data_IF_211142760272
#
_entry.id   IF_211142760272
#
_cell.length_a   1.000
_cell.length_b   1.000
_cell.length_c   1.000
_cell.angle_alpha   90.00
_cell.angle_beta   90.00
_cell.angle_gamma   90.00
#
_symmetry.space_group_name_H-M   'P 1'
#
loop_
_entity.id
_entity.type
_entity.pdbx_description
1 polymer ?
#
# COMPACT_ATOMS: atom_id res chain seq x y z
N UNK A 1 17.29 6.82 -8.52
CA UNK A 1 17.02 6.11 -7.35
C UNK A 1 18.33 5.21 -7.36
N UNK A 2 18.41 4.41 -7.65
CA UNK A 2 19.16 2.99 -7.94
C UNK A 2 20.67 3.57 -8.14
N UNK A 3 20.21 3.93 -9.18
CA UNK A 3 21.80 5.19 -9.67
C UNK A 3 22.28 6.13 -8.83
N UNK A 4 20.74 7.54 -8.30
CA UNK A 4 21.56 8.21 -7.40
C UNK A 4 21.83 7.62 -6.05
N UNK A 5 21.55 6.14 -5.35
CA UNK A 5 21.90 5.47 -4.43
C UNK A 5 23.27 5.02 -4.63
N UNK A 6 23.65 4.49 -5.46
CA UNK A 6 25.30 4.53 -5.61
C UNK A 6 26.39 5.50 -6.09
N UNK A 7 26.13 6.58 -7.02
CA UNK A 7 26.78 7.53 -7.50
C UNK A 7 26.99 8.19 -6.34
N UNK A 8 25.88 8.78 -5.73
CA UNK A 8 25.72 9.04 -3.88
C UNK A 8 26.71 8.46 -2.98
N UNK A 9 27.01 7.34 -3.30
CA UNK A 9 28.07 6.53 -2.19
C UNK A 9 29.47 6.43 -2.69
N UNK A 10 29.54 6.45 -3.70
CA UNK A 10 30.82 6.84 -4.76
C UNK A 10 31.27 7.78 -4.38
N UNK A 11 30.47 9.03 -4.37
CA UNK A 11 30.53 10.44 -3.89
C UNK A 11 30.95 10.80 -2.90
N UNK A 12 30.44 9.78 -1.53
CA UNK A 12 30.66 9.71 -0.02
C UNK A 12 31.99 8.98 0.16
N UNK A 13 32.19 8.00 -0.30
CA UNK A 13 33.44 7.30 -0.47
C UNK A 13 34.73 8.21 -0.36
N UNK A 14 34.79 8.57 -1.64
CA UNK A 14 35.63 9.59 -1.78
C UNK A 14 35.99 10.79 -0.97
N UNK A 15 34.95 11.60 -0.22
CA UNK A 15 35.10 12.65 0.85
C UNK A 15 35.18 11.78 2.29
N UNK A 16 35.05 10.77 2.24
CA UNK A 16 35.40 10.01 3.50
C UNK A 16 36.91 9.59 3.46
N UNK A 17 37.54 9.69 2.34
CA UNK A 17 38.81 9.39 2.18
C UNK A 17 38.92 7.70 2.23
N UNK A 18 38.11 6.83 1.54
CA UNK A 18 37.99 5.41 1.43
C UNK A 18 39.26 5.00 0.30
N UNK A 19 39.78 4.10 1.01
CA UNK A 19 40.98 3.07 -0.08
C UNK A 19 39.89 2.74 -1.63
N UNK A 20 38.40 2.18 -1.16
CA UNK A 20 37.65 1.70 -2.66
C UNK A 20 36.40 1.75 -2.17
N UNK A 21 35.68 1.61 -3.26
CA UNK A 21 34.15 1.24 -3.05
C UNK A 21 33.80 -0.15 -3.77
N UNK A 22 33.45 -1.08 -2.87
CA UNK A 22 32.79 -2.24 -3.09
C UNK A 22 31.58 -2.56 -3.66
N UNK A 23 30.92 -2.09 -4.61
CA UNK A 23 29.70 -2.51 -5.25
C UNK A 23 29.54 -4.28 -5.42
N UNK A 24 28.73 -4.85 -4.61
CA UNK A 24 27.94 -6.39 -4.64
C UNK A 24 26.91 -5.89 -5.59
N UNK A 25 26.84 -7.06 -6.71
CA UNK A 25 25.57 -7.04 -7.88
C UNK A 25 25.06 -8.44 -7.37
N UNK A 26 23.74 -8.75 -7.72
CA UNK A 26 23.16 -9.62 -8.36
C UNK A 26 21.62 -8.68 -9.09
N UNK A 27 22.23 -8.52 -10.53
CA UNK A 27 20.60 -8.11 -10.99
C UNK A 27 20.57 -8.61 -12.00
N UNK A 28 19.14 -8.41 -12.71
CA UNK A 28 18.80 -9.08 -14.24
C UNK A 28 19.16 -7.97 -15.35
N UNK A 29 19.12 -7.01 -14.77
CA UNK A 29 18.91 -5.13 -15.71
C UNK A 29 18.38 -4.14 -15.02
N UNK A 30 18.25 -3.14 -15.92
CA UNK A 30 17.27 -1.92 -15.24
C UNK A 30 17.54 -0.89 -16.53
N UNK A 31 17.30 0.10 -16.42
CA UNK A 31 16.94 0.93 -16.74
C UNK A 31 18.20 1.34 -17.61
N UNK A 32 18.37 1.55 -18.68
CA UNK A 32 19.41 2.20 -19.60
C UNK A 32 19.75 3.77 -19.04
N UNK A 33 18.95 4.60 -18.90
CA UNK A 33 19.35 6.02 -18.07
C UNK A 33 20.19 5.43 -16.69
N UNK A 34 19.77 4.86 -16.28
CA UNK A 34 20.20 4.17 -14.96
C UNK A 34 21.97 3.88 -14.84
N UNK A 35 21.81 2.74 -15.85
CA UNK A 35 23.07 2.29 -15.97
C UNK A 35 23.88 3.21 -16.10
N UNK A 36 23.78 4.42 -17.74
CA UNK A 36 24.65 5.25 -17.74
C UNK A 36 25.31 6.18 -16.86
N UNK A 37 24.37 6.16 -16.11
CA UNK A 37 24.71 7.62 -14.65
C UNK A 37 25.32 6.60 -13.93
N UNK A 38 25.61 5.72 -13.59
CA UNK A 38 26.07 4.60 -12.80
C UNK A 38 27.71 4.48 -13.46
N UNK A 39 27.65 3.88 -15.07
CA UNK A 39 28.96 3.64 -15.61
C UNK A 39 29.50 4.96 -16.13
N UNK A 40 28.94 6.03 -16.09
CA UNK A 40 29.74 7.48 -15.86
C UNK A 40 30.08 7.64 -14.38
N UNK A 41 29.75 7.74 -13.34
CA UNK A 41 30.30 7.61 -12.45
C UNK A 41 31.40 6.81 -11.61
N UNK A 42 31.80 5.70 -12.59
CA UNK A 42 32.50 4.52 -12.04
C UNK A 42 33.58 5.63 -13.31
N UNK A 43 33.45 5.62 -14.19
CA UNK A 43 34.69 6.30 -15.52
C UNK A 43 35.25 7.24 -15.03
N UNK A 44 34.51 8.14 -14.12
CA UNK A 44 34.97 9.68 -13.46
C UNK A 44 35.58 9.71 -12.48
N UNK A 45 35.18 8.54 -11.81
CA UNK A 45 35.81 8.16 -10.22
C UNK A 45 37.13 8.32 -10.27
N UNK A 46 37.86 8.99 -9.28
CA UNK A 46 39.22 9.31 -8.48
C UNK A 46 39.46 8.00 -7.33
N UNK A 47 38.47 7.32 -7.06
CA UNK A 47 39.01 6.26 -6.21
C UNK A 47 38.64 4.93 -7.23
N UNK A 48 38.79 4.32 -6.57
CA UNK A 48 38.95 2.60 -6.98
C UNK A 48 37.37 2.12 -7.07
N UNK A 49 36.35 1.90 -8.06
CA UNK A 49 35.31 0.99 -7.52
C UNK A 49 35.84 -0.55 -7.88
N UNK A 50 35.36 -1.48 -7.19
CA UNK A 50 35.31 -2.81 -7.10
C UNK A 50 33.71 -3.41 -7.43
N UNK A 51 33.74 -3.84 -8.75
CA UNK A 51 32.20 -4.42 -8.86
C UNK A 51 32.23 -5.88 -8.67
N UNK A 52 31.89 -6.33 -8.07
CA UNK A 52 31.30 -7.90 -7.21
C UNK A 52 30.10 -8.72 -7.55
N UNK A 53 30.00 -9.56 -8.63
CA UNK A 53 29.07 -10.37 -9.06
C UNK A 53 29.07 -11.59 -7.45
N UNK A 54 28.11 -11.40 -6.85
CA UNK A 54 28.07 -11.97 -5.87
C UNK A 54 26.56 -12.16 -5.10
N UNK A 55 25.76 -13.34 -4.23
CA UNK A 55 26.69 -14.51 -4.15
C UNK A 55 27.22 -15.67 -4.90
N UNK A 56 27.30 -16.78 -4.89
CA UNK A 56 27.16 -17.63 -5.89
C UNK A 56 25.72 -17.78 -5.89
N UNK A 57 25.96 -18.16 -7.68
CA UNK A 57 24.16 -18.05 -7.69
C UNK A 57 23.46 -16.54 -8.29
N UNK A 58 24.09 -15.47 -8.38
CA UNK A 58 23.74 -14.24 -8.69
C UNK A 58 24.32 -14.03 -9.83
N UNK A 59 24.34 -12.56 -10.61
CA UNK A 59 24.22 -12.26 -11.90
C UNK A 59 24.22 -10.97 -12.13
N UNK A 60 24.85 -10.90 -13.01
CA UNK A 60 25.33 -9.23 -13.57
C UNK A 60 24.81 -9.28 -15.30
N UNK A 61 23.37 -9.45 -15.40
CA UNK A 61 22.55 -9.62 -16.79
C UNK A 61 22.25 -8.22 -17.29
N UNK A 62 22.04 -7.70 -18.46
CA UNK A 62 21.36 -6.63 -19.08
C UNK A 62 22.71 -5.25 -18.46
N UNK A 63 21.64 -4.36 -17.92
CA UNK A 63 22.74 -3.39 -17.67
C UNK A 63 23.73 -3.48 -16.53
N UNK A 64 23.24 -4.78 -15.38
CA UNK A 64 24.38 -4.96 -14.73
C UNK A 64 26.16 -5.16 -15.41
N UNK A 65 25.85 -5.86 -16.64
CA UNK A 65 26.98 -6.12 -17.39
C UNK A 65 27.96 -4.76 -17.80
N UNK A 66 27.21 -4.09 -18.33
CA UNK A 66 28.00 -2.80 -18.15
C UNK A 66 28.35 -2.02 -16.90
N UNK A 67 27.64 -2.32 -15.74
CA UNK A 67 27.84 -1.68 -14.14
C UNK A 67 29.09 -2.50 -13.87
N UNK A 68 29.21 -3.67 -13.70
CA UNK A 68 30.26 -4.72 -13.64
C UNK A 68 31.64 -4.16 -14.59
N UNK A 69 31.59 -4.41 -15.96
CA UNK A 69 32.21 -3.89 -17.10
C UNK A 69 33.13 -2.82 -16.87
N UNK A 70 32.10 -1.38 -16.56
CA UNK A 70 32.72 -0.33 -16.35
C UNK A 70 33.71 0.14 -14.72
N UNK A 71 34.05 -0.99 -13.87
CA UNK A 71 34.70 -0.14 -12.88
C UNK A 71 36.00 -1.39 -13.33
N UNK A 72 36.78 -0.16 -12.63
CA UNK A 72 38.09 -0.55 -12.56
C UNK A 72 38.50 -2.03 -11.92
N UNK A 73 37.81 -2.53 -11.29
CA UNK A 73 38.04 -4.21 -11.03
C UNK A 73 36.58 -4.40 -11.30
N UNK A 74 36.50 -5.82 -12.08
CA UNK A 74 35.85 -6.43 -12.24
C UNK A 74 35.44 -7.86 -11.91
N UNK A 75 35.11 -8.48 -10.45
CA UNK A 75 35.53 -9.41 -10.08
C UNK A 75 33.94 -10.43 -9.94
N UNK A 76 34.17 -11.79 -9.92
CA UNK A 76 32.48 -12.57 -9.67
C UNK A 76 32.76 -13.56 -8.25
N UNK A 77 31.73 -14.06 -8.39
CA UNK A 77 31.76 -15.25 -7.61
C UNK A 77 31.55 -16.61 -8.06
N UNK A 78 32.17 -17.45 -7.93
CA UNK A 78 31.51 -19.31 -8.59
C UNK A 78 30.60 -18.93 -8.98
N UNK A 79 30.37 -20.26 -9.70
CA UNK A 79 28.31 -20.22 -10.32
C UNK A 79 27.23 -18.70 -10.34
N UNK A 80 28.46 -17.66 -10.62
CA UNK A 80 27.87 -16.51 -11.22
C UNK A 80 27.98 -16.54 -12.82
N UNK A 81 27.31 -15.80 -13.41
CA UNK A 81 27.28 -15.09 -14.89
C UNK A 81 26.92 -14.32 -15.05
N UNK A 82 27.56 -13.42 -16.16
CA UNK A 82 27.53 -11.64 -16.93
C UNK A 82 27.47 -11.85 -18.39
N UNK A 83 26.38 -10.70 -18.64
CA UNK A 83 26.18 -10.61 -20.13
C UNK A 83 24.49 -10.61 -20.57
N UNK A 84 24.16 -10.82 -21.24
CA UNK A 84 22.81 -10.43 -22.06
C UNK A 84 22.47 -9.60 -21.88
N UNK A 85 23.42 -8.84 -22.73
CA UNK A 85 23.06 -6.97 -23.02
C UNK A 85 22.37 -6.56 -24.09
N UNK A 86 21.44 -7.42 -24.90
CA UNK A 86 20.78 -6.43 -25.93
C UNK A 86 19.93 -5.61 -25.84
N UNK A 87 19.56 -4.58 -25.79
CA UNK A 87 18.75 -3.34 -25.58
C UNK A 87 17.20 -4.08 -25.83
N UNK A 88 16.74 -3.89 -24.56
CA UNK A 88 15.18 -4.32 -25.53
C UNK A 88 14.47 -2.78 -24.93
N UNK A 89 12.79 -2.84 -25.53
CA UNK A 89 11.82 -1.67 -25.40
C UNK A 89 11.34 -2.19 -23.81
N UNK A 90 10.89 -1.43 -23.31
CA UNK A 90 10.03 -0.67 -21.88
C UNK A 90 8.91 -1.83 -21.65
N UNK A 91 8.67 -2.18 -22.78
CA UNK A 91 7.36 -3.48 -22.78
C UNK A 91 8.10 -4.87 -22.90
N UNK A 92 9.68 -5.08 -22.72
CA UNK A 92 10.47 -6.63 -22.66
C UNK A 92 10.33 -6.93 -24.37
N UNK A 93 9.64 -5.98 -24.88
CA UNK A 93 9.86 -6.81 -26.58
C UNK A 93 11.31 -5.91 -26.83
N UNK A 94 11.44 -6.79 -28.54
CA UNK A 94 12.33 -6.06 -29.29
C UNK A 94 12.05 -4.23 -30.13
N UNK A 95 13.07 -3.80 -29.62
CA UNK A 95 13.18 -2.28 -30.31
C UNK A 95 12.97 -2.67 -32.22
N UNK A 96 12.55 -2.36 -32.87
CA UNK A 96 11.99 -2.53 -34.32
C UNK A 96 12.73 -1.85 -35.09
N UNK A 97 13.35 -1.89 -36.28
CA UNK A 97 13.91 -1.01 -37.54
C UNK A 97 15.05 -0.58 -37.16
N UNK A 98 14.80 0.31 -37.73
CA UNK A 98 16.45 0.89 -38.11
C UNK A 98 16.79 1.76 -36.39
N UNK A 99 15.88 1.85 -35.65
CA UNK A 99 16.04 2.43 -34.14
C UNK A 99 16.84 1.72 -33.35
N UNK A 100 16.14 -0.01 -33.51
CA UNK A 100 16.67 -0.71 -32.78
C UNK A 100 18.23 -1.34 -33.44
N UNK A 101 18.39 -1.08 -34.47
CA UNK A 101 20.17 -1.15 -35.33
C UNK A 101 20.96 -0.17 -34.44
N UNK A 102 20.38 0.84 -34.48
CA UNK A 102 20.87 2.13 -33.78
C UNK A 102 21.19 1.92 -32.33
N UNK A 103 20.45 1.52 -31.93
CA UNK A 103 20.48 1.52 -30.21
C UNK A 103 21.58 0.48 -29.65
N UNK A 104 21.58 -0.64 -30.70
CA UNK A 104 22.02 -2.02 -30.48
C UNK A 104 23.61 -1.59 -30.73
N UNK A 105 23.65 -0.96 -32.23
CA UNK A 105 25.23 -1.09 -32.56
C UNK A 105 26.09 0.57 -31.46
N UNK A 106 25.15 1.39 -30.85
CA UNK A 106 25.51 2.29 -29.94
C UNK A 106 25.83 1.56 -28.57
N UNK A 107 25.49 0.65 -28.07
CA UNK A 107 25.35 -0.06 -27.08
C UNK A 107 26.69 -0.85 -26.98
N UNK A 108 26.77 -1.84 -28.08
CA UNK A 108 27.55 -2.75 -28.54
C UNK A 108 29.46 -1.80 -28.89
N UNK A 109 29.16 -0.30 -28.84
CA UNK A 109 30.71 0.61 -29.68
C UNK A 109 30.51 1.09 -28.00
N UNK A 110 29.53 1.33 -27.17
CA UNK A 110 30.10 1.94 -25.85
C UNK A 110 30.70 0.50 -24.81
N UNK A 111 30.18 -0.53 -25.04
CA UNK A 111 30.46 -1.53 -24.46
C UNK A 111 32.21 -2.30 -24.68
N UNK A 112 32.77 -2.10 -25.76
CA UNK A 112 33.58 -2.10 -26.23
C UNK A 112 34.57 -0.89 -26.10
N UNK A 113 34.01 0.15 -26.29
CA UNK A 113 34.94 1.35 -25.79
C UNK A 113 35.28 1.18 -24.33
N UNK A 114 34.45 0.90 -23.02
CA UNK A 114 34.54 0.58 -21.96
C UNK A 114 35.40 -0.41 -21.81
N UNK A 115 35.42 -1.71 -22.28
CA UNK A 115 36.24 -2.72 -22.38
C UNK A 115 37.83 -2.38 -22.66
N UNK A 116 38.54 -1.92 -23.42
CA UNK A 116 39.21 -1.25 -24.35
C UNK A 116 39.92 0.05 -23.29
N UNK A 117 39.30 0.78 -22.09
CA UNK A 117 39.34 1.72 -21.50
C UNK A 117 40.49 0.98 -20.42
N UNK A 118 40.02 -0.47 -19.92
CA UNK A 118 40.80 -1.24 -18.89
C UNK A 118 41.38 -2.71 -19.64
N UNK A 119 41.61 -2.49 -20.50
CA UNK A 119 42.46 -3.72 -21.22
C UNK A 119 41.71 -5.07 -21.30
N UNK A 120 40.44 -5.04 -21.41
CA UNK A 120 39.66 -6.27 -20.97
C UNK A 120 39.11 -6.76 -22.30
N UNK A 121 38.73 -8.12 -22.64
CA UNK A 121 38.38 -8.32 -23.85
C UNK A 121 37.35 -7.71 -24.65
N UNK A 122 37.20 -6.92 -25.06
CA UNK A 122 36.55 -5.61 -25.97
C UNK A 122 35.54 -6.60 -26.56
N UNK A 123 36.29 -7.76 -27.54
CA UNK A 123 35.54 -8.24 -29.04
C UNK A 123 34.15 -9.17 -28.14
N UNK A 124 35.01 -10.18 -26.69
CA UNK A 124 34.22 -11.10 -26.37
C UNK A 124 32.85 -9.59 -25.41
N UNK A 125 33.19 -9.19 -24.72
CA UNK A 125 31.84 -8.29 -24.19
C UNK A 125 31.10 -7.58 -24.69
N UNK A 126 31.38 -7.08 -26.27
CA UNK A 126 30.52 -6.86 -27.34
C UNK A 126 29.68 -7.61 -27.69
N UNK A 127 29.50 -8.86 -27.74
CA UNK A 127 28.88 -10.50 -28.22
C UNK A 127 28.04 -10.35 -26.85
N UNK A 128 27.62 -9.75 -25.59
CA UNK A 128 26.74 -9.85 -24.39
C UNK A 128 25.13 -8.65 -25.53
N UNK A 129 26.03 -7.78 -26.14
CA UNK A 129 24.96 -6.68 -26.82
C UNK A 129 24.50 -6.97 -28.16
N UNK A 130 25.46 -7.61 -29.02
CA UNK A 130 25.32 -8.21 -30.09
C UNK A 130 24.16 -9.35 -30.43
N UNK A 131 24.80 -10.86 -29.88
CA UNK A 131 24.22 -11.54 -29.79
C UNK A 131 23.50 -12.00 -28.63
N UNK A 132 23.18 -11.39 -27.45
CA UNK A 132 22.92 -11.47 -26.19
C UNK A 132 23.65 -12.76 -25.54
N UNK A 133 25.04 -12.69 -26.08
CA UNK A 133 25.59 -13.85 -25.07
C UNK A 133 25.89 -13.91 -23.43
N UNK A 134 25.72 -15.23 -23.01
CA UNK A 134 26.12 -14.86 -21.29
C UNK A 134 26.82 -16.01 -21.03
N UNK A 135 27.73 -15.37 -20.29
CA UNK A 135 28.91 -16.13 -19.70
C UNK A 135 29.43 -16.62 -18.48
N UNK A 136 30.05 -17.52 -18.31
CA UNK A 136 30.62 -17.82 -16.31
C UNK A 136 30.79 -17.45 -15.93
N UNK A 137 31.42 -17.25 -14.82
CA UNK A 137 32.40 -16.75 -14.02
C UNK A 137 34.09 -17.34 -14.61
N UNK A 138 34.21 -18.33 -14.97
CA UNK A 138 35.41 -19.15 -15.38
C UNK A 138 35.49 -18.70 -16.61
N UNK A 139 34.73 -19.00 -17.16
CA UNK A 139 34.91 -18.10 -19.01
C UNK A 139 35.33 -16.87 -18.92
N UNK A 140 34.42 -16.26 -18.26
CA UNK A 140 34.72 -14.22 -18.04
C UNK A 140 36.42 -14.48 -17.79
N UNK A 141 36.52 -15.02 -16.48
CA UNK A 141 38.25 -15.19 -16.08
C UNK A 141 39.03 -15.53 -17.74
N UNK A 142 38.38 -16.34 -17.66
CA UNK A 142 39.83 -17.38 -18.61
C UNK A 142 39.63 -16.27 -20.44
N UNK A 143 38.60 -15.74 -20.59
CA UNK A 143 38.55 -14.88 -21.41
C UNK A 143 38.99 -13.24 -21.29
N UNK A 144 39.24 -13.17 -20.18
CA UNK A 144 39.58 -11.60 -19.61
C UNK A 144 38.95 -10.34 -19.97
N UNK A 145 37.33 -11.06 -19.33
CA UNK A 145 36.40 -9.98 -19.41
C UNK A 145 36.21 -9.48 -17.84
N UNK A 146 36.63 -10.05 -17.66
CA UNK A 146 36.76 -9.82 -15.53
C UNK A 146 38.21 -9.96 -15.03
N UNK A 147 38.78 -9.64 -13.61
CA UNK A 147 40.37 -9.86 -13.31
C UNK A 147 40.14 -10.83 -12.73
N UNK A 148 39.47 -10.97 -11.53
CA UNK A 148 39.40 -12.23 -10.77
C UNK A 148 37.96 -13.03 -10.22
N UNK A 149 38.12 -14.18 -9.88
CA UNK A 149 37.33 -14.90 -8.80
C UNK A 149 37.58 -14.69 -7.64
N UNK A 150 36.61 -14.95 -6.67
CA UNK A 150 36.69 -15.08 -4.95
C UNK A 150 35.18 -15.34 -4.91
N UNK A 151 35.36 -16.30 -3.65
CA UNK A 151 34.65 -16.81 -3.00
C UNK A 151 33.84 -16.23 -1.88
N UNK A 152 34.43 -15.06 -1.43
CA UNK A 152 33.49 -14.37 -0.42
C UNK A 152 34.19 -12.23 -0.61
N UNK A 153 33.68 -11.93 -0.03
CA UNK A 153 34.46 -10.34 0.12
C UNK A 153 35.51 -10.51 1.15
N UNK A 154 35.81 -11.22 1.83
CA UNK A 154 37.13 -11.51 2.46
C UNK A 154 38.14 -11.80 1.65
N UNK A 155 37.85 -13.28 0.63
CA UNK A 155 39.10 -13.47 -0.09
C UNK A 155 39.06 -12.59 -1.15
N UNK A 156 37.84 -11.75 -1.60
CA UNK A 156 38.55 -10.72 -2.65
C UNK A 156 38.86 -9.87 -2.58
N UNK A 157 39.03 -9.21 -1.03
CA UNK A 157 40.23 -8.13 -0.29
C UNK A 157 40.92 -8.61 0.03
N UNK A 158 41.27 -9.69 0.22
CA UNK A 158 42.63 -10.49 0.55
C UNK A 158 43.00 -10.64 -0.94
N UNK A 159 42.52 -10.63 -1.71
CA UNK A 159 43.37 -11.33 -3.12
C UNK A 159 43.60 -9.94 -4.06
N UNK A 160 42.74 -8.71 -3.66
CA UNK A 160 43.31 -6.99 -4.42
C UNK A 160 44.28 -6.79 -3.83
N UNK A 161 44.81 -6.48 -2.23
CA UNK A 161 45.50 -6.30 -1.52
C UNK A 161 47.48 -6.26 -2.27
N UNK A 162 47.75 -4.92 -2.71
CA UNK A 162 48.96 -4.61 -3.19
C UNK A 162 48.79 -4.47 -5.01
N UNK A 163 47.62 -4.65 -5.18
CA UNK A 163 47.13 -5.12 -7.07
C UNK A 163 47.27 -3.51 -7.50
N UNK A 164 47.95 -3.10 -8.42
CA UNK A 164 47.60 -2.19 -9.31
C UNK A 164 46.39 -2.31 -10.07
N UNK A 165 45.78 -0.80 -10.21
CA UNK A 165 44.71 -0.66 -10.43
C UNK A 165 44.24 0.37 -11.55
N UNK A 166 43.96 0.41 -12.70
CA UNK A 166 43.68 1.24 -13.62
C UNK A 166 42.23 1.89 -13.41
N UNK A 167 42.39 3.26 -13.05
CA UNK A 167 41.50 4.19 -13.32
C UNK A 167 40.88 4.50 -14.97
N UNK A 168 39.12 4.89 -14.71
CA UNK A 168 38.90 5.45 -15.67
C UNK A 168 39.83 6.63 -16.43
N UNK A 169 40.14 7.76 -15.78
CA UNK A 169 40.72 8.56 -16.27
C UNK A 169 42.18 8.20 -16.55
N UNK A 170 42.94 6.97 -17.01
CA UNK A 170 44.19 6.45 -16.95
C UNK A 170 45.50 6.33 -15.60
N UNK A 171 44.55 6.82 -14.70
CA UNK A 171 45.37 6.89 -13.11
C UNK A 171 45.70 5.05 -12.85
N UNK A 172 46.76 5.34 -12.67
CA UNK A 172 46.90 3.76 -11.34
C UNK A 172 47.27 4.06 -9.89
N UNK A 173 46.33 2.96 -9.64
CA UNK A 173 46.60 3.45 -7.95
C UNK A 173 46.42 1.89 -7.12
N UNK A 174 47.15 2.12 -6.49
CA UNK A 174 47.52 0.62 -5.58
C UNK A 174 46.84 0.71 -4.60
N UNK A 175 45.86 -0.80 -4.89
CA UNK A 175 44.78 -1.56 -3.40
C UNK A 175 45.70 -1.44 -2.14
N UNK A 176 45.19 -1.02 -1.01
CA UNK A 176 45.82 -1.22 0.02
C UNK A 176 44.79 -1.69 1.00
N UNK A 177 44.11 -3.66 0.40
CA UNK A 177 43.24 -3.87 1.39
C UNK A 177 43.17 -4.52 2.17
N UNK A 178 44.62 -4.30 2.61
CA UNK A 178 45.21 -6.09 3.93
C UNK A 178 44.61 -4.99 5.66
N UNK A 179 43.77 -5.49 5.98
CA UNK A 179 43.19 -5.00 6.97
C UNK A 179 41.96 -3.65 7.30
N UNK A 180 41.96 -4.14 5.98
CA UNK A 180 40.66 -2.82 5.58
C UNK A 180 39.14 -3.32 6.29
N UNK A 181 38.77 -2.07 7.16
CA UNK A 181 37.10 -2.33 7.62
C UNK A 181 36.08 -1.91 6.38
N UNK A 182 35.07 -3.53 6.67
CA UNK A 182 33.96 -2.95 5.94
C UNK A 182 33.10 -2.66 6.44
N UNK A 183 33.12 -0.72 5.23
CA UNK A 183 32.08 0.02 5.77
C UNK A 183 30.76 -0.44 5.19
N UNK A 184 29.55 -1.32 5.73
CA UNK A 184 28.43 -1.55 5.18
C UNK A 184 27.37 -0.13 4.93
N UNK A 185 27.16 0.73 3.80
CA UNK A 185 26.33 1.63 3.25
C UNK A 185 24.94 0.72 3.29
N UNK A 186 24.15 0.53 3.54
CA UNK A 186 23.01 -0.18 3.50
C UNK A 186 22.02 1.00 2.96
N UNK A 187 21.01 0.94 1.96
CA UNK A 187 20.04 1.71 1.70
C UNK A 187 19.76 2.89 2.95
N UNK A 188 19.03 3.75 2.76
CA UNK A 188 18.32 4.17 4.27
C UNK A 188 17.06 4.19 4.36
N UNK A 189 16.28 4.07 5.22
CA UNK A 189 15.06 3.61 5.56
C UNK A 189 13.81 4.42 4.70
N UNK A 190 14.12 5.39 4.02
CA UNK A 190 13.42 5.78 3.20
C UNK A 190 13.71 5.84 1.75
N UNK A 191 14.58 4.96 1.36
CA UNK A 191 15.32 4.23 0.03
C UNK A 191 14.98 3.06 0.13
N UNK A 192 14.91 2.43 0.78
CA UNK A 192 14.23 1.20 1.53
C UNK A 192 12.85 1.43 1.19
N UNK A 193 12.26 2.06 1.62
CA UNK A 193 10.81 2.15 1.33
C UNK A 193 10.59 2.07 0.13
N UNK A 194 11.14 2.94 -0.87
CA UNK A 194 10.86 3.14 -2.34
C UNK A 194 11.55 1.74 -2.77
N UNK A 195 12.60 1.51 -2.56
CA UNK A 195 12.85 0.17 -3.23
C UNK A 195 11.50 -1.24 -2.90
N UNK A 196 11.50 -1.23 -1.82
CA UNK A 196 10.11 -1.59 -1.42
C UNK A 196 8.70 -1.43 -1.87
N UNK A 197 8.49 -0.40 -2.16
CA UNK A 197 7.04 0.02 -3.24
C UNK A 197 7.61 -1.26 -4.50
N UNK A 198 8.65 -1.12 -5.18
CA UNK A 198 8.45 -1.39 -6.64
C UNK A 198 8.34 -3.17 -6.23
N UNK A 199 8.16 -3.34 -4.93
CA UNK A 199 8.10 -5.14 -5.00
C UNK A 199 6.41 -5.49 -5.21
N UNK A 200 6.47 -6.28 -6.53
CA UNK A 200 5.03 -6.46 -6.80
C UNK A 200 4.37 -7.27 -5.52
N UNK A 201 4.77 -7.89 -4.60
CA UNK A 201 4.43 -8.03 -3.39
C UNK A 201 3.55 -7.70 -2.86
N UNK A 202 4.33 -6.42 -2.10
CA UNK A 202 4.34 -5.36 -1.33
C UNK A 202 3.35 -4.29 -1.97
N UNK A 203 2.81 -3.83 -3.40
CA UNK A 203 2.76 -3.23 -4.02
C UNK A 203 0.90 -4.37 -4.03
N UNK A 204 0.80 -5.46 -4.14
CA UNK A 204 -0.10 -6.20 -3.93
C UNK A 204 -1.34 -6.10 -2.64
N UNK A 205 -0.04 -6.71 -1.71
CA UNK A 205 -0.44 -6.68 -0.45
C UNK A 205 -1.09 -5.66 0.43
N UNK A 206 -0.58 -4.22 0.13
CA UNK A 206 -1.16 -2.84 0.47
C UNK A 206 -2.33 -2.46 -0.49
N UNK A 207 -2.82 -2.76 -1.87
CA UNK A 207 -3.83 -2.94 -2.49
C UNK A 207 -4.98 -3.12 -1.08
N UNK A 208 -5.06 -4.83 -0.61
CA UNK A 208 -5.85 -5.54 -0.39
C UNK A 208 -6.36 -4.92 1.15
N UNK A 209 -5.04 -5.11 2.41
CA UNK A 209 -4.80 -4.54 3.61
C UNK A 209 -5.34 -2.72 3.45
N UNK A 210 -5.33 -1.85 2.31
CA UNK A 210 -5.79 -0.67 2.57
C UNK A 210 -7.17 -0.76 2.10
N UNK A 211 -7.65 -1.53 1.22
CA UNK A 211 -9.20 -2.03 1.08
C UNK A 211 -9.91 -2.36 1.79
N UNK A 212 -9.32 -3.28 3.00
CA UNK A 212 -9.90 -3.61 3.89
C UNK A 212 -9.87 -2.66 5.14
N UNK A 213 -8.96 -1.84 5.40
CA UNK A 213 -8.82 -0.94 6.46
C UNK A 213 -10.61 0.00 5.56
N UNK A 214 -10.66 0.85 4.83
CA UNK A 214 -11.31 1.18 4.13
C UNK A 214 -12.61 0.63 4.46
N UNK A 215 -12.93 -0.59 4.08
CA UNK A 215 -14.77 -1.40 4.85
C UNK A 215 -14.25 -1.39 5.51
N UNK A 216 -13.43 -1.52 6.91
CA UNK A 216 -13.36 -1.56 8.29
C UNK A 216 -13.96 -0.65 8.52
N UNK A 217 -13.54 0.75 8.31
CA UNK A 217 -13.86 2.49 8.86
C UNK A 217 -15.47 2.36 8.46
N UNK A 218 -16.27 1.84 6.98
CA UNK A 218 -17.37 2.10 6.65
C UNK A 218 -18.22 0.70 7.80
N UNK A 219 -17.52 -0.09 8.56
CA UNK A 219 -18.40 -1.01 9.00
C UNK A 219 -18.51 -0.58 10.98
N UNK A 220 -17.44 0.40 10.95
CA UNK A 220 -16.71 -0.03 12.54
C UNK A 220 -16.97 1.97 12.46
N UNK A 221 -17.97 2.80 12.68
CA UNK A 221 -18.46 4.12 12.44
C UNK A 221 -17.43 4.46 13.92
N UNK A 222 -16.61 5.50 13.56
CA UNK A 222 -15.75 6.40 14.44
C UNK A 222 -13.98 5.68 15.00
N UNK A 223 -13.57 4.96 13.95
CA UNK A 223 -12.35 4.61 13.56
C UNK A 223 -11.42 5.58 12.51
N UNK A 224 -11.59 6.46 12.35
CA UNK A 224 -11.23 7.41 11.54
C UNK A 224 -9.87 7.20 11.13
N UNK A 225 -9.15 6.57 11.77
CA UNK A 225 -7.74 5.97 11.74
C UNK A 225 -7.57 5.13 10.81
N UNK A 226 -8.59 3.91 10.80
CA UNK A 226 -8.06 2.73 9.83
C UNK A 226 -8.60 3.48 8.31
N UNK A 227 -9.48 4.25 7.95
CA UNK A 227 -9.70 5.09 6.80
C UNK A 227 -8.43 5.48 6.27
N UNK A 228 -7.90 6.85 7.06
CA UNK A 228 -6.88 7.40 6.35
C UNK A 228 -5.57 6.33 6.34
N UNK A 229 -5.45 5.34 7.06
CA UNK A 229 -4.38 4.30 6.63
C UNK A 229 -5.07 4.10 5.31
N UNK A 230 -5.65 3.15 5.87
CA UNK A 230 -6.09 2.44 3.99
C UNK A 230 -6.22 2.98 2.75
N UNK A 231 -6.07 4.44 3.13
CA UNK A 231 -6.16 4.97 1.46
C UNK A 231 -4.72 5.68 1.34
N UNK A 232 -4.17 5.96 2.32
CA UNK A 232 -2.44 5.40 2.21
C UNK A 232 -2.04 4.07 1.35
N UNK A 233 -2.07 3.36 2.06
CA UNK A 233 -1.67 2.21 1.74
C UNK A 233 -2.44 1.82 -0.05
N UNK A 234 -3.59 2.58 -0.07
CA UNK A 234 -3.83 2.47 -1.49
C UNK A 234 -3.13 3.22 -2.20
N UNK A 235 -3.06 4.32 -2.31
CA UNK A 235 -2.21 5.46 -2.87
C UNK A 235 -0.67 4.76 -3.01
N UNK A 236 -0.23 4.33 -2.30
CA UNK A 236 1.01 3.55 -2.49
C UNK A 236 0.83 2.72 -3.32
N UNK A 237 0.17 1.57 -2.95
CA UNK A 237 -0.50 0.55 -3.70
C UNK A 237 -0.36 0.83 -5.79
N UNK A 238 -1.30 1.65 -5.77
CA UNK A 238 -1.68 2.69 -6.92
C UNK A 238 -0.88 2.94 -7.30
N UNK A 239 0.65 3.88 -6.92
CA UNK A 239 1.75 4.13 -7.13
C UNK A 239 2.54 3.49 -7.73
N UNK A 240 2.88 2.21 -7.01
CA UNK A 240 3.48 1.09 -7.22
C UNK A 240 3.19 0.28 -8.52
N UNK A 241 2.19 -0.36 -8.53
CA UNK A 241 1.38 0.14 -9.86
C UNK A 241 1.55 0.73 -11.08
N UNK A 242 1.60 1.94 -11.08
CA UNK A 242 2.37 3.04 -11.87
C UNK A 242 3.83 2.49 -12.34
N UNK A 243 4.51 2.01 -11.22
CA UNK A 243 5.92 2.11 -11.46
C UNK A 243 6.59 0.62 -12.38
N UNK A 244 5.38 -0.37 -12.03
CA UNK A 244 5.57 -2.06 -12.72
C UNK A 244 5.05 -2.23 -13.65
N UNK A 245 5.68 -2.98 -14.74
CA UNK A 245 4.97 -3.12 -15.65
C UNK A 245 3.39 -3.88 -15.77
N UNK A 246 2.51 -3.46 -15.18
CA UNK A 246 0.88 -4.23 -14.94
C UNK A 246 0.32 -4.34 -16.06
N UNK A 247 -0.03 -5.60 -16.78
CA UNK A 247 -1.04 -5.77 -17.70
C UNK A 247 -2.53 -5.55 -17.10
N UNK A 248 -2.78 -4.65 -18.18
CA UNK A 248 -4.23 -4.47 -18.27
C UNK A 248 -5.32 -5.50 -17.36
N UNK A 249 -5.03 -6.57 -18.20
CA UNK A 249 -5.99 -8.13 -17.64
C UNK A 249 -6.13 -8.25 -16.20
N UNK A 250 -5.06 -8.34 -15.60
CA UNK A 250 -4.86 -8.39 -14.19
C UNK A 250 -5.45 -7.19 -12.98
N UNK A 251 -5.43 -5.92 -13.81
CA UNK A 251 -6.50 -4.78 -13.54
C UNK A 251 -7.88 -4.96 -13.54
N UNK A 252 -8.11 -5.95 -14.77
CA UNK A 252 -9.45 -5.82 -14.48
C UNK A 252 -9.98 -6.92 -14.08
N UNK A 253 -9.37 -7.78 -13.50
CA UNK A 253 -9.79 -8.84 -12.63
C UNK A 253 -10.00 -8.55 -11.20
N UNK A 254 -8.54 -7.53 -10.12
CA UNK A 254 -8.55 -7.19 -9.38
C UNK A 254 -9.97 -6.38 -9.53
N UNK A 255 -10.36 -5.28 -9.94
CA UNK A 255 -11.80 -4.76 -10.64
C UNK A 255 -13.13 -5.62 -10.59
N UNK A 256 -12.99 -6.19 -10.79
CA UNK A 256 -13.90 -7.24 -10.83
C UNK A 256 -14.23 -8.57 -9.81
N UNK A 257 -12.84 -8.65 -8.85
CA UNK A 257 -13.03 -9.22 -7.78
C UNK A 257 -13.71 -7.83 -6.55
N UNK A 258 -13.10 -6.87 -6.70
CA UNK A 258 -13.87 -5.48 -5.52
C UNK A 258 -15.19 -5.29 -5.87
N UNK A 259 -16.03 -5.39 -7.29
CA UNK A 259 -17.31 -5.41 -7.40
C UNK A 259 -18.08 -6.45 -6.90
N UNK A 260 -17.14 -7.68 -6.97
CA UNK A 260 -17.79 -8.91 -6.50
C UNK A 260 -18.35 -9.07 -5.17
N UNK A 261 -16.88 -8.24 -4.17
CA UNK A 261 -17.16 -8.47 -2.72
C UNK A 261 -17.97 -7.07 -2.38
N UNK A 262 -18.29 -6.00 -2.84
CA UNK A 262 -19.52 -4.99 -3.06
C UNK A 262 -20.80 -5.60 -2.70
N UNK A 263 -20.89 -6.35 -4.19
CA UNK A 263 -22.13 -7.34 -4.26
C UNK A 263 -22.61 -7.68 -3.30
N UNK A 264 -21.81 -8.89 -2.28
CA UNK A 264 -21.71 -9.52 -1.42
C UNK A 264 -22.18 -9.04 -0.22
N UNK A 265 -21.30 -7.51 -0.32
CA UNK A 265 -21.40 -6.79 1.31
C UNK A 265 -22.87 -6.23 0.97
N UNK A 266 -23.83 -5.48 -0.28
CA UNK A 266 -25.16 -5.10 -0.32
C UNK A 266 -26.33 -6.07 -0.22
N UNK A 267 -25.99 -7.34 -0.97
CA UNK A 267 -26.62 -8.46 -1.08
C UNK A 267 -26.09 -9.28 -0.36
N UNK A 268 -26.20 -10.04 1.32
CA UNK A 268 -25.67 -10.67 1.68
C UNK A 268 -26.33 -12.35 1.40
N UNK A 269 -25.93 -13.20 0.98
CA UNK A 269 -26.60 -14.16 0.65
C UNK A 269 -25.98 -15.76 0.76
N UNK A 270 -25.40 -16.32 -0.39
CA UNK A 270 -25.17 -17.23 -0.60
C UNK A 270 -23.90 -17.62 -0.95
N UNK A 271 -23.00 -16.63 -0.57
CA UNK A 271 -21.51 -16.51 -0.69
C UNK A 271 -21.17 -16.53 -1.94
N UNK A 272 -22.07 -16.89 -3.15
CA UNK A 272 -21.32 -17.03 -4.45
C UNK A 272 -20.44 -16.14 -5.13
N UNK A 273 -20.74 -14.27 -4.72
CA UNK A 273 -20.18 -13.56 -5.04
C UNK A 273 -18.59 -13.06 -4.47
N UNK A 274 -18.75 -13.70 -2.88
CA UNK A 274 -17.80 -13.87 -2.43
C UNK A 274 -16.99 -14.76 -2.77
N UNK A 275 -17.28 -16.21 -3.19
CA UNK A 275 -16.20 -16.76 -3.61
C UNK A 275 -15.63 -16.17 -5.28
N UNK A 276 -16.50 -15.82 -5.75
CA UNK A 276 -16.31 -15.60 -7.30
C UNK A 276 -15.43 -13.86 -7.06
N UNK A 277 -15.57 -13.58 -5.93
CA UNK A 277 -14.50 -12.44 -6.03
C UNK A 277 -13.19 -12.95 -5.29
N UNK A 278 -13.24 -13.48 -4.60
CA UNK A 278 -11.68 -14.58 -4.04
C UNK A 278 -11.41 -15.40 -5.57
N UNK A 279 -11.74 -15.86 -6.41
CA UNK A 279 -11.74 -16.42 -7.61
C UNK A 279 -10.51 -15.25 -8.54
N UNK A 280 -11.70 -13.83 -8.54
CA UNK A 280 -11.09 -13.35 -9.92
C UNK A 280 -9.54 -12.26 -8.88
N UNK A 281 -9.93 -12.40 -7.43
CA UNK A 281 -8.69 -11.87 -7.16
C UNK A 281 -7.20 -12.45 -7.44
N UNK A 282 -7.55 -13.85 -7.06
CA UNK A 282 -6.74 -14.90 -7.60
C UNK A 282 -6.13 -15.09 -9.07
N UNK A 283 -6.83 -14.70 -10.05
CA UNK A 283 -6.47 -14.35 -11.09
C UNK A 283 -6.01 -13.09 -11.59
N UNK A 284 -6.73 -11.79 -10.80
CA UNK A 284 -5.70 -10.65 -11.08
C UNK A 284 -4.33 -10.55 -10.53
N UNK A 285 -4.25 -11.36 -9.60
CA UNK A 285 -2.79 -11.34 -8.76
C UNK A 285 -1.85 -11.96 -9.53
N UNK A 286 -2.50 -13.43 -10.33
CA UNK A 286 -1.24 -13.71 -11.35
C UNK A 286 -1.38 -13.50 -12.55
N UNK A 287 -2.67 -12.44 -13.18
CA UNK A 287 -2.09 -12.16 -14.27
C UNK A 287 -1.24 -10.26 -14.11
N UNK A 288 -1.24 -9.92 -12.86
CA UNK A 288 -0.95 -8.56 -12.38
C UNK A 288 -0.05 -8.31 -13.23
N UNK A 289 1.27 -9.12 -13.23
CA UNK A 289 2.20 -8.55 -14.40
C UNK A 289 2.73 -10.41 -15.09
N UNK A 290 3.54 -9.31 -16.16
CA UNK A 290 4.14 -10.81 -16.86
C UNK A 290 5.63 -11.32 -16.30
N UNK A 291 4.83 -12.74 -15.93
CA UNK A 291 5.83 -13.71 -15.30
C UNK A 291 7.14 -13.87 -16.27
N UNK A 292 7.14 -13.67 -17.55
CA UNK A 292 8.54 -14.12 -18.19
C UNK A 292 9.64 -12.83 -17.65
N UNK A 293 9.45 -11.39 -17.69
CA UNK A 293 9.78 -10.54 -17.06
C UNK A 293 10.55 -10.52 -15.71
N UNK A 294 10.69 -11.67 -15.07
CA UNK A 294 10.77 -12.03 -14.01
C UNK A 294 10.09 -11.09 -12.64
N UNK A 295 9.61 -10.07 -12.67
CA UNK A 295 8.34 -9.64 -12.07
C UNK A 295 7.12 -10.28 -11.61
N UNK A 296 6.57 -10.58 -10.55
CA UNK A 296 5.55 -11.48 -10.57
C UNK A 296 4.87 -11.66 -9.08
N UNK A 297 3.76 -11.70 -8.47
CA UNK A 297 3.42 -11.73 -7.56
C UNK A 297 3.26 -13.17 -6.90
N UNK A 298 4.04 -13.06 -5.97
CA UNK A 298 4.69 -14.74 -5.38
C UNK A 298 3.21 -15.67 -5.27
N UNK A 299 3.72 -16.76 -5.37
CA UNK A 299 2.19 -17.82 -4.78
C UNK A 299 1.71 -17.45 -3.45
N UNK A 300 2.93 -17.51 -2.48
CA UNK A 300 2.73 -17.39 -1.15
C UNK A 300 1.93 -16.23 -0.52
N UNK A 301 2.65 -14.89 -1.30
CA UNK A 301 1.22 -13.93 -1.06
C UNK A 301 0.05 -13.87 -2.12
N UNK A 302 0.06 -14.11 -2.81
CA UNK A 302 -0.93 -14.99 -3.36
C UNK A 302 -2.21 -15.30 -2.47
N UNK A 303 -1.80 -16.33 -2.11
CA UNK A 303 -2.78 -17.66 -1.18
C UNK A 303 -2.66 -16.47 0.16
N UNK A 304 -1.82 -16.03 0.91
CA UNK A 304 -1.84 -15.13 2.46
C UNK A 304 -3.23 -14.47 1.80
N UNK A 305 -3.09 -12.92 0.89
CA UNK A 305 -3.76 -12.13 0.90
C UNK A 305 -5.42 -12.74 0.37
N UNK A 306 -5.47 -13.96 -0.20
CA UNK A 306 -6.90 -14.59 -0.80
C UNK A 306 -7.27 -15.15 0.88
N UNK A 307 -6.60 -15.93 1.74
CA UNK A 307 -6.86 -16.39 3.01
C UNK A 307 -7.39 -15.17 3.67
N UNK A 308 -6.53 -13.99 3.81
CA UNK A 308 -7.23 -12.86 4.53
C UNK A 308 -8.55 -12.37 4.06
N UNK A 309 -8.58 -12.05 2.17
CA UNK A 309 -10.17 -11.27 2.03
C UNK A 309 -10.81 -12.34 2.20
N UNK A 310 -10.29 -13.67 1.96
CA UNK A 310 -11.95 -14.92 2.42
C UNK A 310 -12.08 -14.77 4.01
N UNK A 311 -11.21 -14.81 4.84
CA UNK A 311 -11.71 -14.85 6.76
C UNK A 311 -11.95 -13.40 7.15
N UNK A 312 -11.58 -12.08 6.24
CA UNK A 312 -11.96 -10.92 6.74
C UNK A 312 -13.70 -10.57 6.05
N UNK A 313 -13.71 -10.89 4.61
CA UNK A 313 -15.48 -10.91 4.12
C UNK A 313 -16.07 -12.33 4.90
N UNK A 314 -15.63 -12.92 5.50
CA UNK A 314 -16.34 -13.79 5.63
C UNK A 314 -16.72 -13.64 7.19
N UNK A 315 -16.33 -12.68 7.84
CA UNK A 315 -16.27 -12.10 9.13
C UNK A 315 -17.51 -10.97 9.00
N UNK A 316 -17.08 -10.40 7.91
CA UNK A 316 -18.15 -9.04 7.81
C UNK A 316 -19.02 -9.39 6.89
N UNK A 317 -19.42 -10.53 6.68
CA UNK A 317 -21.01 -11.02 5.86
C UNK A 317 -21.76 -11.47 7.36
N UNK A 318 -20.66 -12.02 8.13
CA UNK A 318 -20.98 -13.14 9.36
C UNK A 318 -21.99 -11.57 10.16
N UNK A 319 -21.07 -10.94 10.46
CA UNK A 319 -21.53 -9.41 10.90
C UNK A 319 -22.98 -9.46 10.35
N UNK A 320 -23.09 -9.19 9.50
CA UNK A 320 -23.92 -8.15 8.87
C UNK A 320 -24.96 -8.85 8.58
N UNK A 321 -25.23 -10.49 8.31
CA UNK A 321 -25.95 -11.16 8.60
C UNK A 321 -27.06 -11.04 9.81
N UNK A 322 -26.26 -11.30 10.83
CA UNK A 322 -26.37 -10.97 12.78
C UNK A 322 -27.10 -9.77 12.85
N UNK A 323 -26.64 -9.02 12.27
CA UNK A 323 -27.69 -7.49 12.42
C UNK A 323 -28.77 -7.87 11.62
N UNK A 324 -29.41 -8.06 10.78
CA UNK A 324 -30.58 -8.35 10.03
C UNK A 324 -31.60 -9.27 10.94
N UNK A 325 -30.68 -10.12 11.97
CA UNK A 325 -31.59 -11.16 12.59
C UNK A 325 -31.89 -10.20 14.07
N UNK A 326 -31.25 -8.99 14.34
CA UNK A 326 -31.75 -8.64 15.74
C UNK A 326 -33.27 -7.83 15.34
N UNK A 327 -34.17 -7.70 15.99
CA UNK A 327 -35.39 -7.00 15.77
C UNK A 327 -34.96 -5.36 16.22
N UNK A 328 -35.85 -4.58 15.08
CA UNK A 328 -35.74 -3.24 15.61
C UNK A 328 -35.89 -2.61 16.88
N UNK A 329 -34.47 -1.97 17.04
CA UNK A 329 -34.31 -1.82 19.09
C UNK A 329 -35.54 -0.19 18.64
N UNK A 330 -36.18 0.06 18.14
CA UNK A 330 -37.25 0.92 17.88
C UNK A 330 -38.26 1.16 18.62
N UNK A 331 -38.69 -0.69 18.24
CA UNK A 331 -40.18 -0.73 18.25
C UNK A 331 -40.50 -1.92 20.21
N UNK A 332 -38.96 -1.59 21.04
CA UNK A 332 -39.18 -2.09 22.42
C UNK A 332 -39.49 -1.24 23.28
N UNK A 333 -39.11 0.38 22.83
CA UNK A 333 -38.74 1.50 23.63
C UNK A 333 -40.36 2.08 23.89
N UNK A 334 -41.34 2.20 23.19
CA UNK A 334 -42.50 3.34 22.97
C UNK A 334 -43.64 2.41 23.57
N UNK A 335 -43.88 0.70 22.98
CA UNK A 335 -45.19 0.32 22.90
C UNK A 335 -45.09 0.01 25.09
N UNK A 336 -46.05 0.65 25.88
CA UNK A 336 -46.20 0.33 27.05
C UNK A 336 -46.36 2.15 27.42
N UNK A 337 -45.51 3.02 27.11
CA UNK A 337 -45.18 4.21 27.14
C UNK A 337 -46.70 4.88 27.56
N UNK A 338 -46.64 6.18 28.73
CA UNK A 338 -47.81 6.72 28.85
C UNK A 338 -47.23 7.90 28.31
N UNK A 339 -48.39 8.90 27.04
CA UNK A 339 -48.15 9.80 26.95
C UNK A 339 -49.24 10.89 27.01
N UNK A 340 -49.67 12.36 26.12
CA UNK A 340 -50.59 13.27 25.93
C UNK A 340 -50.79 13.65 24.78
N UNK A 341 -52.31 13.34 24.44
CA UNK A 341 -52.85 13.57 23.19
C UNK A 341 -52.70 15.55 23.14
N UNK A 342 -52.20 15.25 21.79
CA UNK A 342 -52.17 17.38 21.69
C UNK A 342 -53.72 17.95 21.66
N UNK A 343 -53.61 19.08 21.23
CA UNK A 343 -54.86 19.56 21.43
C UNK A 343 -55.86 19.66 20.70
N UNK A 344 -55.23 19.01 19.40
CA UNK A 344 -56.93 18.47 18.39
C UNK A 344 -57.02 17.03 18.46
N UNK A 345 -57.09 16.46 19.65
CA UNK A 345 -57.21 15.06 20.10
C UNK A 345 -56.81 14.01 18.79
N UNK A 346 -56.80 12.70 19.54
CA UNK A 346 -56.58 11.88 18.32
C UNK A 346 -57.69 10.70 17.99
N UNK A 347 -58.54 10.73 16.90
CA UNK A 347 -59.12 9.54 16.92
C UNK A 347 -58.95 8.54 15.92
N UNK A 348 -59.93 7.75 15.38
CA UNK A 348 -59.83 6.96 14.84
C UNK A 348 -59.11 7.01 12.70
N UNK A 349 -59.22 8.33 12.85
CA UNK A 349 -58.45 8.93 11.65
C UNK A 349 -57.39 9.66 11.99
N UNK A 350 -56.83 9.22 12.72
CA UNK A 350 -55.62 9.74 12.82
C UNK A 350 -55.11 11.22 14.37
N UNK A 351 -54.00 11.34 14.79
CA UNK A 351 -54.05 12.76 15.32
C UNK A 351 -52.32 12.73 15.80
N UNK A 352 -52.29 13.51 16.81
CA UNK A 352 -50.92 13.17 17.07
C UNK A 352 -50.63 13.65 19.13
N UNK A 353 -49.86 12.69 19.43
CA UNK A 353 -49.89 12.01 20.54
C UNK A 353 -48.23 12.98 20.80
N UNK A 354 -47.67 13.03 22.51
CA UNK A 354 -46.74 13.07 22.86
C UNK A 354 -46.07 12.13 24.00
N UNK A 355 -45.32 11.44 23.48
CA UNK A 355 -44.28 10.10 24.62
C UNK A 355 -43.28 10.28 23.95
N UNK A 356 -42.89 9.92 25.70
CA UNK A 356 -40.98 10.52 25.91
C UNK A 356 -40.65 11.43 25.50
N UNK A 357 -41.19 12.52 25.49
CA UNK A 357 -40.89 14.38 24.99
C UNK A 357 -40.79 14.01 23.62
N UNK A 358 -41.09 12.86 22.61
CA UNK A 358 -41.39 13.75 20.82
C UNK A 358 -42.67 13.42 20.57
N UNK A 359 -43.30 13.91 19.43
CA UNK A 359 -44.52 13.73 19.16
C UNK A 359 -44.23 13.01 18.09
N UNK A 360 -45.53 11.77 18.17
CA UNK A 360 -45.86 10.89 17.27
C UNK A 360 -47.38 11.14 16.74
N UNK A 361 -47.32 10.63 15.60
CA UNK A 361 -49.12 10.42 14.91
C UNK A 361 -49.20 9.21 15.61
N UNK A 362 -50.67 9.28 16.26
CA UNK A 362 -51.13 8.28 16.90
C UNK A 362 -52.55 7.96 15.76
N UNK A 363 -53.41 6.41 16.15
CA UNK A 363 -54.39 6.50 15.87
C UNK A 363 -54.92 6.20 17.14
N UNK A 364 -56.29 6.46 17.76
CA UNK A 364 -57.11 5.91 18.57
C UNK A 364 -58.19 4.40 18.23
N UNK A 365 -58.27 3.65 17.71
CA UNK A 365 -59.63 2.78 17.42
C UNK A 365 -60.67 2.51 18.14
N UNK A 366 -60.16 2.82 19.45
CA UNK A 366 -61.23 2.67 20.85
C UNK A 366 -62.64 3.72 20.55
N UNK A 367 -61.85 4.81 20.01
CA UNK A 367 -62.87 6.09 20.39
C UNK A 367 -61.95 7.36 19.76
N UNK A 368 -62.90 8.47 20.03
CA UNK A 368 -61.83 9.60 19.97
C UNK A 368 -61.36 10.15 21.53
N UNK A 369 -60.25 10.49 21.28
CA UNK A 369 -59.79 10.91 22.94
C UNK A 369 -59.39 12.87 22.40
N UNK A 370 -59.52 13.41 23.82
CA UNK A 370 -59.91 14.53 23.53
C UNK A 370 -58.17 14.74 23.80
N UNK A 371 -58.05 16.01 23.56
CA UNK A 371 -56.79 16.88 23.78
C UNK A 371 -56.35 17.40 25.19
N UNK A 372 -55.17 16.94 25.38
CA UNK A 372 -54.89 17.11 26.71
C UNK A 372 -55.19 15.28 27.78
N UNK A 373 -56.00 14.55 27.16
CA UNK A 373 -55.81 13.73 27.86
C UNK A 373 -54.65 12.46 27.49
N UNK A 374 -54.48 11.76 28.95
CA UNK A 374 -53.17 10.99 29.13
C UNK A 374 -53.45 9.66 28.23
N UNK A 375 -52.63 9.24 27.67
CA UNK A 375 -52.91 7.87 26.69
C UNK A 375 -51.68 7.18 26.95
N UNK A 376 -51.89 5.89 27.04
CA UNK A 376 -50.93 4.75 27.22
C UNK A 376 -50.87 4.19 25.50
N UNK A 377 -49.64 4.17 24.74
CA UNK A 377 -48.98 2.72 23.66
C UNK A 377 -49.34 1.70 23.52
N UNK A 378 -50.44 1.25 23.02
CA UNK A 378 -50.49 -0.44 23.23
C UNK A 378 -49.48 -1.55 21.66
N UNK A 379 -49.31 -0.60 20.67
CA UNK A 379 -48.41 -0.81 19.30
C UNK A 379 -47.88 -0.10 18.60
N UNK A 380 -47.21 0.12 18.08
CA UNK A 380 -46.23 0.90 16.90
C UNK A 380 -46.26 0.00 15.51
N UNK A 381 -47.05 0.63 14.50
CA UNK A 381 -46.97 0.21 13.31
C UNK A 381 -46.29 1.36 12.07
N UNK A 382 -45.05 1.05 11.54
CA UNK A 382 -44.34 1.89 11.25
C UNK A 382 -43.46 3.13 11.68
N UNK A 383 -44.35 4.23 11.83
CA UNK A 383 -44.17 5.23 12.41
C UNK A 383 -45.63 6.20 13.20
N UNK A 384 -46.06 4.87 12.99
CA UNK A 384 -47.69 5.59 13.72
C UNK A 384 -48.41 4.53 14.75
N UNK A 385 -48.70 5.12 15.92
CA UNK A 385 -48.76 4.43 17.46
C UNK A 385 -50.20 4.43 17.07
N UNK A 386 -50.76 3.15 17.77
CA UNK A 386 -52.19 2.92 18.60
C UNK A 386 -51.94 3.28 19.91
N UNK A 387 -52.59 3.91 20.04
CA UNK A 387 -53.31 4.88 21.88
C UNK A 387 -54.42 4.76 22.23
N UNK A 388 -54.86 4.07 23.48
CA UNK A 388 -56.22 4.05 24.03
C UNK A 388 -55.67 4.87 25.34
N UNK A 389 -56.74 5.55 25.97
CA UNK A 389 -56.79 6.03 26.98
C UNK A 389 -56.36 5.28 28.49
N UNK A 390 -55.09 6.04 28.61
CA UNK A 390 -54.83 5.86 30.20
C UNK A 390 -56.27 6.40 31.97
N UNK A 391 -56.63 5.17 32.47
CA UNK A 391 -57.70 5.03 33.34
C UNK A 391 -57.25 6.03 34.29
N UNK A 392 -56.37 6.92 34.50
CA UNK A 392 -56.12 7.48 35.89
C UNK A 392 -56.08 8.76 35.61
N UNK A 393 -57.40 9.14 36.82
CA UNK A 393 -57.76 10.40 36.93
C UNK A 393 -59.02 10.83 35.83
N UNK A 394 -59.89 10.68 35.80
CA UNK A 394 -61.17 11.13 35.55
C UNK A 394 -61.84 12.56 36.91
N UNK A 395 -61.13 13.83 36.48
CA UNK A 395 -62.41 14.72 37.76
C UNK A 395 -62.08 16.02 36.96
N UNK A 396 -63.56 16.31 36.94
CA UNK A 396 -64.40 17.38 36.14
C UNK A 396 -63.42 18.86 37.26
N UNK A 397 -63.06 20.23 36.18
CA UNK A 397 -62.84 21.27 36.62
C UNK A 397 -64.23 21.39 36.44
N UNK A 398 -64.76 22.72 36.94
CA UNK A 398 -66.08 23.59 37.02
C UNK A 398 -66.22 24.37 37.81
N UNK A 399 -65.54 25.41 37.62
CA UNK A 399 -66.09 26.99 37.94
C UNK A 399 -66.64 27.14 39.26
N UNK A 400 -66.14 28.04 39.42
CA UNK A 400 -66.89 29.65 39.96
C UNK A 400 -67.42 30.18 41.08
N UNK A 401 -66.60 31.26 41.90
CA UNK A 401 -66.86 32.50 42.14
C UNK A 401 -67.76 32.51 44.23
N UNK A 402 -66.63 32.87 44.51
CA UNK A 402 -67.04 34.39 45.30
C UNK A 402 -66.61 35.48 46.48
N UNK A 403 -66.25 36.22 46.27
CA UNK A 403 -65.81 37.56 46.98
C UNK A 403 -65.67 37.70 48.30
N UNK A 404 -64.77 37.83 49.27
CA UNK A 404 -64.50 38.59 49.96
C UNK A 404 -63.41 39.42 50.66
N UNK A 405 -63.59 40.95 50.68
CA UNK A 405 -62.36 41.41 50.85
C UNK A 405 -61.75 41.35 52.52
N UNK A 406 -60.88 41.74 52.99
CA UNK A 406 -60.14 42.50 54.33
C UNK A 406 -58.58 42.23 54.43
N UNK A 407 -58.44 43.92 53.89
CA UNK A 407 -57.10 44.36 54.72
C UNK A 407 -55.83 44.39 55.27
N UNK A 408 -54.90 44.41 55.58
CA UNK A 408 -53.53 45.08 56.21
C UNK A 408 -52.18 44.50 56.61
N UNK A 409 -50.95 45.07 55.23
CA UNK A 409 -50.47 45.91 56.33
C UNK A 409 -49.06 45.33 56.53
N UNK A 410 -47.89 46.03 56.26
CA UNK A 410 -46.24 45.98 56.93
C UNK A 410 -45.62 45.32 56.64
N UNK A 411 -44.71 45.73 55.42
CA UNK A 411 -43.27 46.06 55.91
C UNK A 411 -42.39 45.05 55.61
N UNK A 412 -40.96 44.68 55.04
CA UNK A 412 -39.79 46.06 54.26
C UNK A 412 -38.85 44.63 53.75
N UNK A 413 -37.66 45.56 53.28
CA UNK A 413 -37.06 44.73 52.26
C UNK A 413 -35.54 43.95 52.63
N UNK A 414 -34.98 43.58 51.92
CA UNK A 414 -33.59 43.51 52.49
C UNK A 414 -32.57 42.72 51.73
N UNK A 415 -32.07 42.64 50.30
CA UNK A 415 -30.73 43.03 49.84
C UNK A 415 -29.80 41.78 50.28
N UNK A 416 -29.48 41.02 49.46
CA UNK A 416 -28.20 40.85 49.03
C UNK A 416 -27.24 41.06 48.16
N UNK A 417 -26.39 42.23 47.80
CA UNK A 417 -25.36 41.44 46.76
C UNK A 417 -24.15 40.91 47.00
N UNK A 418 -23.26 39.78 46.55
CA UNK A 418 -21.56 40.04 46.00
C UNK A 418 -20.56 39.61 47.23
N UNK A 419 -19.90 38.82 46.90
CA UNK A 419 -18.32 38.77 47.47
C UNK A 419 -18.35 37.63 48.37
N UNK A 420 -17.04 36.82 47.55
CA UNK A 420 -15.86 37.00 46.97
C UNK A 420 -14.74 35.82 47.72
N UNK A 421 -13.62 35.57 46.69
CA UNK A 421 -12.63 34.96 46.60
C UNK A 421 -12.50 34.18 47.33
N UNK A 422 -11.50 32.69 47.47
CA UNK A 422 -9.99 32.42 47.86
C UNK A 422 -10.19 31.01 46.65
#
# INVERSE_FOLDING_TARGET
FTADYITSNVARARADGAEAVLLTIDTPGGLGSSMNEITQSFLTSTIPVIAYVAPSGARAASAGAFILLSAPVAAMAPATNVGASTPIGLSGGDISGTLGEKVRNDAAASMRTIQQTYGRNADLAETFVTDAASITAEEALQQKVIDLIARSTQDLVAQLDGKDVRLGNGTHVTLHTAGAVLQDHSMGGFVDLLHNLLDPNLAFIFFWIGLGLIVLELIIPGHIFSGTIGTILLILSIASFGLLPVRFIGILFLIASVVCFVIELKAPGLGIWGALGLLFLLLGGWFLYDRSGGVSVSPSALVGVAAFAGVFFGIVVAAALRLRHQPSIWSRSVVGQEGVALAAGVGPKGGVVRVASEEWRAVAPSGPIQGGARVRVIALDGLVLTVEPSAEHAEPEASTAASSSTTSSSTAPSTDPEGGSN
#
